data_IF_200286266254
#
_entry.id   IF_200286266254
#
_cell.length_a   1.000
_cell.length_b   1.000
_cell.length_c   1.000
_cell.angle_alpha   90.00
_cell.angle_beta   90.00
_cell.angle_gamma   90.00
#
_symmetry.space_group_name_H-M   'P 1'
#
loop_
_entity.id
_entity.type
_entity.pdbx_description
1 polymer ?
#
# COMPACT_ATOMS: atom_id res chain seq x y z
N UNK A 1 -4.25 6.31 -17.37
CA UNK A 1 -4.77 7.09 -16.69
C UNK A 1 -5.42 8.22 -16.68
N UNK A 2 -4.92 9.16 -18.01
CA UNK A 2 -5.52 10.17 -19.02
C UNK A 2 -7.24 9.80 -19.58
N UNK A 3 -7.49 8.86 -20.13
CA UNK A 3 -8.57 8.56 -20.76
C UNK A 3 -9.52 8.04 -19.50
N UNK A 4 -9.18 7.72 -18.48
CA UNK A 4 -10.00 7.85 -16.99
C UNK A 4 -10.42 8.46 -16.47
N UNK A 5 -9.43 9.64 -16.14
CA UNK A 5 -9.82 11.40 -15.63
C UNK A 5 -10.92 11.99 -16.75
N UNK A 6 -10.66 11.77 -17.74
CA UNK A 6 -11.82 12.27 -19.23
C UNK A 6 -12.84 11.54 -18.86
N UNK A 7 -13.30 10.56 -18.04
CA UNK A 7 -14.29 9.76 -18.06
C UNK A 7 -15.28 10.17 -17.81
N UNK A 8 -16.82 10.59 -18.50
CA UNK A 8 -17.69 11.40 -17.58
C UNK A 8 -18.06 10.26 -15.90
N UNK A 9 -18.31 11.43 -15.64
CA UNK A 9 -18.34 10.89 -13.71
C UNK A 9 -19.95 10.01 -13.67
N UNK A 10 -20.52 9.04 -12.65
CA UNK A 10 -21.29 7.88 -12.99
C UNK A 10 -21.76 8.37 -11.49
N UNK A 11 -23.20 8.51 -11.64
CA UNK A 11 -24.18 8.27 -10.17
C UNK A 11 -24.01 6.94 -9.12
N UNK A 12 -22.85 5.63 -10.08
CA UNK A 12 -22.46 4.99 -8.86
C UNK A 12 -21.51 4.81 -8.83
N UNK A 13 -20.60 4.58 -8.47
CA UNK A 13 -19.34 4.34 -8.43
C UNK A 13 -18.85 2.90 -8.88
N UNK A 14 -18.05 2.28 -9.43
CA UNK A 14 -18.16 1.32 -10.00
C UNK A 14 -16.41 0.59 -9.64
N UNK A 15 -16.54 -0.49 -9.65
CA UNK A 15 -15.03 -0.82 -9.74
C UNK A 15 -13.81 -1.20 -10.64
N UNK A 16 -12.70 -0.30 -10.75
CA UNK A 16 -12.21 -1.06 -12.01
C UNK A 16 -11.41 -2.64 -12.08
N UNK A 17 -11.38 -2.84 -13.10
CA UNK A 17 -10.51 -3.87 -13.69
C UNK A 17 -9.21 -3.55 -13.95
N UNK A 18 -8.73 -2.76 -12.98
CA UNK A 18 -7.22 -2.49 -13.49
C UNK A 18 -5.82 -3.22 -12.97
N UNK A 19 -5.17 -3.95 -13.95
CA UNK A 19 -3.34 -4.14 -13.59
C UNK A 19 -2.79 -2.95 -13.62
N UNK A 20 -2.28 -2.98 -12.59
CA UNK A 20 -1.47 -1.60 -12.47
C UNK A 20 -0.01 -2.26 -11.69
N UNK A 21 1.06 -1.89 -13.08
CA UNK A 21 2.10 -2.28 -12.94
C UNK A 21 2.93 -1.16 -11.90
N UNK A 22 3.29 -2.04 -10.60
CA UNK A 22 4.39 -1.16 -9.50
C UNK A 22 5.19 -0.48 -9.52
N UNK A 23 5.82 -0.41 -10.83
CA UNK A 23 6.61 0.93 -10.69
C UNK A 23 5.72 2.06 -11.26
N UNK A 24 4.40 2.53 -11.34
CA UNK A 24 3.98 3.42 -11.31
C UNK A 24 3.02 4.15 -10.01
N UNK A 25 3.79 3.07 -8.42
CA UNK A 25 3.48 3.75 -7.63
C UNK A 25 3.99 4.75 -6.50
N UNK A 26 5.21 5.69 -7.36
CA UNK A 26 5.48 6.79 -7.22
C UNK A 26 4.20 7.65 -6.60
N UNK A 27 3.77 8.08 -7.50
CA UNK A 27 3.14 9.52 -7.92
C UNK A 27 1.61 9.30 -7.22
N UNK A 28 1.29 7.95 -7.42
CA UNK A 28 -0.21 7.25 -6.07
C UNK A 28 -0.37 6.13 -5.46
N UNK A 29 -1.00 6.09 -4.51
CA UNK A 29 -1.12 5.08 -3.78
C UNK A 29 -2.88 4.68 -3.68
N UNK A 30 -2.52 3.07 -3.44
CA UNK A 30 -4.35 2.77 -3.14
C UNK A 30 -4.55 3.04 -1.71
N UNK A 31 -5.30 3.78 -0.96
CA UNK A 31 -5.97 3.32 -0.31
C UNK A 31 -6.55 2.27 0.21
N UNK A 32 -6.19 1.19 0.93
CA UNK A 32 -7.35 -0.23 1.48
C UNK A 32 -8.01 0.17 2.04
N UNK A 33 -9.46 -0.24 1.38
CA UNK A 33 -10.63 -0.61 2.34
C UNK A 33 -10.80 -2.02 2.03
N UNK A 34 -11.70 -2.66 3.16
CA UNK A 34 -11.36 -4.36 2.67
C UNK A 34 -12.34 -4.91 3.41
N UNK A 35 -12.97 -6.20 3.54
CA UNK A 35 -14.07 -6.40 4.34
C UNK A 35 -13.64 -6.94 5.38
N UNK A 36 -14.20 -7.33 6.51
CA UNK A 36 -13.88 -7.55 8.37
C UNK A 36 -13.18 -9.24 7.82
N UNK A 37 -13.08 -9.71 7.20
CA UNK A 37 -12.56 -11.00 7.40
C UNK A 37 -10.97 -10.98 6.56
N UNK A 38 -10.74 -9.74 6.01
CA UNK A 38 -9.47 -9.93 5.37
C UNK A 38 -8.20 -10.32 6.63
N UNK A 39 -6.82 -10.80 6.31
CA UNK A 39 -5.75 -10.98 6.63
C UNK A 39 -5.46 -9.48 7.81
N UNK A 40 -5.21 -9.50 8.81
CA UNK A 40 -4.73 -7.89 9.88
C UNK A 40 -3.21 -7.97 8.91
N UNK A 41 -3.15 -6.66 9.59
CA UNK A 41 -1.64 -6.14 9.16
C UNK A 41 -0.64 -6.46 10.24
N UNK A 42 0.04 -6.95 9.30
CA UNK A 42 1.40 -7.59 10.43
C UNK A 42 2.13 -6.34 10.97
N UNK A 43 1.96 -5.89 12.53
CA UNK A 43 2.71 -4.84 13.50
C UNK A 43 3.97 -4.72 13.49
N UNK A 44 4.81 -6.18 13.18
CA UNK A 44 6.13 -6.52 13.07
C UNK A 44 6.85 -5.56 11.84
N UNK A 45 5.77 -4.96 10.80
CA UNK A 45 6.63 -4.08 10.07
C UNK A 45 6.73 -2.62 10.32
N UNK A 46 8.26 -2.09 10.36
CA UNK A 46 8.40 -1.04 10.40
C UNK A 46 8.27 0.22 9.76
N UNK A 47 7.41 1.13 10.19
CA UNK A 47 7.28 2.67 9.25
C UNK A 47 8.83 2.91 9.39
N UNK A 48 9.55 3.10 8.20
CA UNK A 48 8.37 3.66 6.84
C UNK A 48 9.31 2.55 5.75
N UNK A 49 9.34 1.22 5.77
CA UNK A 49 9.81 0.50 5.02
C UNK A 49 8.50 -0.25 4.31
N UNK A 50 7.99 0.34 2.78
CA UNK A 50 6.81 -0.50 2.31
C UNK A 50 5.96 -0.10 3.21
N UNK A 51 4.98 0.53 3.46
CA UNK A 51 4.09 0.92 4.29
C UNK A 51 2.62 0.27 3.57
N UNK A 52 2.09 -0.68 4.14
CA UNK A 52 0.56 -1.90 3.73
C UNK A 52 0.95 -2.41 2.67
N UNK A 53 2.41 -2.57 2.04
CA UNK A 53 2.83 -3.30 0.93
C UNK A 53 2.82 -5.05 1.69
N UNK A 54 3.18 -5.13 2.81
CA UNK A 54 2.38 -6.63 3.53
C UNK A 54 1.36 -7.13 3.49
N UNK A 55 0.54 -6.42 3.97
CA UNK A 55 -0.89 -6.63 4.06
C UNK A 55 -1.12 -6.67 2.34
N UNK A 56 -1.31 -5.93 1.36
CA UNK A 56 -1.68 -6.00 0.15
C UNK A 56 -1.16 -7.32 -0.34
N UNK A 57 0.03 -7.78 0.09
CA UNK A 57 0.34 -9.07 -0.46
C UNK A 57 -0.25 -10.24 -0.04
N UNK A 58 -0.62 -9.70 0.95
CA UNK A 58 -1.20 -11.30 1.89
C UNK A 58 -2.81 -11.15 1.28
N UNK A 59 -3.47 -10.25 1.18
CA UNK A 59 -4.64 -10.62 0.53
C UNK A 59 -4.94 -10.82 -0.86
N UNK A 60 -4.25 -10.73 -1.47
CA UNK A 60 -4.01 -11.23 -3.15
C UNK A 60 -2.87 -12.44 -2.78
N UNK A 61 -2.43 -13.14 -2.30
CA UNK A 61 -2.11 -14.71 -1.80
C UNK A 61 -3.30 -15.17 -1.07
N UNK A 62 -4.53 -14.98 -0.60
CA UNK A 62 -5.78 -14.91 0.21
C UNK A 62 -6.63 -15.23 -0.75
N UNK A 63 -6.74 -14.76 -2.18
CA UNK A 63 -6.94 -14.91 -3.46
C UNK A 63 -7.98 -13.60 -3.54
N UNK A 64 -7.94 -12.64 -3.09
CA UNK A 64 -8.73 -11.28 -2.78
C UNK A 64 -8.02 -10.25 -3.92
N UNK A 65 -8.82 -9.52 -4.53
CA UNK A 65 -8.60 -8.64 -5.86
C UNK A 65 -8.52 -7.03 -4.99
N UNK A 66 -7.32 -6.56 -5.38
CA UNK A 66 -7.63 -5.16 -5.37
C UNK A 66 -7.86 -4.30 -6.27
N UNK A 67 -9.24 -4.04 -6.55
CA UNK A 67 -10.03 -2.85 -7.33
C UNK A 67 -10.23 -1.38 -6.64
N UNK A 68 -9.81 -0.99 -7.55
CA UNK A 68 -9.81 0.81 -7.33
C UNK A 68 -11.42 1.03 -7.53
N UNK A 69 -11.78 2.23 -6.42
CA UNK A 69 -12.86 2.54 -6.62
C UNK A 69 -13.36 3.54 -7.42
N UNK A 70 -14.16 3.62 -8.81
CA UNK A 70 -13.92 5.06 -9.37
C UNK A 70 -14.20 5.97 -8.78
N UNK A 71 -13.71 7.22 -9.08
CA UNK A 71 -14.20 8.74 -8.67
C UNK A 71 -13.98 8.85 -6.97
N UNK A 72 -13.20 7.79 -6.08
CA UNK A 72 -12.77 7.90 -5.20
C UNK A 72 -11.39 8.46 -4.65
N UNK A 73 -10.92 9.62 -4.54
CA UNK A 73 -9.61 9.80 -4.34
C UNK A 73 -9.34 11.03 -3.10
N UNK A 74 -8.27 10.45 -2.09
CA UNK A 74 -8.11 11.45 -1.07
C UNK A 74 -6.32 12.06 -1.47
N UNK A 75 -6.52 13.37 -1.73
CA UNK A 75 -5.48 14.20 -2.08
C UNK A 75 -4.40 14.53 -0.72
N UNK A 76 -3.75 14.25 -0.64
CA UNK A 76 -2.67 15.18 1.53
C UNK A 76 -2.02 16.07 0.16
N UNK A 77 -2.28 17.50 0.79
CA UNK A 77 -1.40 18.82 0.79
C UNK A 77 -0.21 18.23 1.52
N UNK A 78 0.91 18.09 0.44
CA UNK A 78 2.38 18.36 1.30
C UNK A 78 2.14 19.75 1.04
N UNK A 79 2.20 20.47 2.68
CA UNK A 79 2.40 22.29 2.67
C UNK A 79 3.82 21.86 2.81
N UNK A 80 4.55 23.01 2.26
CA UNK A 80 5.92 22.84 2.85
C UNK A 80 5.66 24.04 4.01
N UNK A 81 5.24 23.06 5.06
CA UNK A 81 5.10 23.54 6.78
C UNK A 81 5.80 24.53 7.03
N UNK A 82 5.49 25.53 7.04
CA UNK A 82 6.50 27.01 7.94
C UNK A 82 7.20 26.50 8.77
N UNK A 83 6.77 25.48 9.63
CA UNK A 83 7.43 24.93 11.12
C UNK A 83 8.29 23.60 10.62
N UNK A 84 8.69 23.19 9.42
CA UNK A 84 9.93 22.11 9.04
C UNK A 84 9.58 20.67 9.54
N UNK A 85 8.49 20.30 9.46
CA UNK A 85 8.58 18.69 10.44
C UNK A 85 9.16 17.41 9.02
N UNK A 86 9.29 17.76 7.88
CA UNK A 86 9.28 16.84 6.55
C UNK A 86 11.07 16.39 6.74
N UNK A 87 11.80 16.34 7.79
CA UNK A 87 13.51 16.39 7.76
C UNK A 87 13.79 15.28 7.10
N UNK A 88 14.08 15.39 5.56
CA UNK A 88 14.88 14.54 4.91
C UNK A 88 16.00 13.20 5.73
N UNK A 89 17.09 14.00 6.85
CA UNK A 89 17.64 13.44 7.86
C UNK A 89 17.28 12.57 8.46
N UNK A 90 16.31 12.94 9.37
CA UNK A 90 15.77 12.49 10.50
C UNK A 90 15.19 10.88 9.84
N UNK A 91 14.33 11.17 8.54
CA UNK A 91 13.59 10.54 7.55
C UNK A 91 14.35 9.45 7.24
N UNK A 92 16.17 9.73 6.69
CA UNK A 92 16.99 8.61 6.37
C UNK A 92 17.58 7.98 7.85
N UNK A 93 17.76 8.29 8.94
CA UNK A 93 17.98 8.09 9.74
C UNK A 93 17.33 6.78 10.65
N UNK A 94 16.00 7.16 10.34
CA UNK A 94 14.95 6.01 10.93
C UNK A 94 14.94 4.72 9.98
N UNK A 95 15.04 5.19 8.60
CA UNK A 95 15.19 3.98 7.70
C UNK A 95 16.18 3.09 7.74
N UNK A 96 17.50 3.47 7.94
CA UNK A 96 18.71 3.05 8.46
C UNK A 96 18.42 2.07 9.58
N UNK A 97 18.29 2.59 10.77
CA UNK A 97 17.43 1.72 11.85
C UNK A 97 16.72 0.96 11.85
N UNK A 98 15.43 1.09 11.06
CA UNK A 98 14.32 0.03 10.90
C UNK A 98 15.13 -1.25 9.80
N UNK A 99 16.12 -0.77 9.09
CA UNK A 99 16.68 -1.95 8.22
C UNK A 99 16.45 -3.28 8.69
N UNK A 100 17.08 -3.57 9.68
CA UNK A 100 17.61 -4.69 10.28
C UNK A 100 15.97 -5.59 10.73
N UNK A 101 14.82 -4.45 11.35
CA UNK A 101 13.67 -5.01 11.85
C UNK A 101 12.78 -5.70 10.37
N UNK A 102 13.39 -4.73 9.55
CA UNK A 102 12.62 -4.98 8.22
C UNK A 102 12.72 -6.28 8.00
N UNK A 103 14.34 -6.36 7.68
CA UNK A 103 14.55 -8.00 7.14
C UNK A 103 14.55 -8.70 7.77
N UNK A 104 14.08 -8.82 9.49
CA UNK A 104 13.36 -10.10 10.15
C UNK A 104 12.11 -10.07 9.28
N UNK A 105 11.31 -8.49 9.72
CA UNK A 105 9.65 -9.29 9.34
C UNK A 105 9.12 -9.52 8.17
N UNK A 106 10.12 -9.22 6.86
CA UNK A 106 10.00 -10.07 5.68
C UNK A 106 10.36 -11.27 5.90
N UNK A 107 11.61 -11.90 6.46
CA UNK A 107 11.75 -12.96 6.39
C UNK A 107 10.50 -14.42 7.36
N UNK A 108 10.21 -13.63 8.15
CA UNK A 108 9.11 -14.09 9.05
C UNK A 108 7.78 -13.83 8.20
N UNK A 109 7.11 -12.80 7.44
CA UNK A 109 6.11 -12.76 6.37
C UNK A 109 6.21 -13.96 5.06
N UNK A 110 6.99 -14.00 4.80
CA UNK A 110 8.00 -14.91 3.49
C UNK A 110 7.43 -16.18 3.90
N UNK A 111 8.12 -16.88 5.07
CA UNK A 111 7.91 -18.52 5.71
C UNK A 111 6.31 -18.76 5.75
N UNK A 112 5.84 -17.29 6.78
CA UNK A 112 4.58 -17.42 7.21
C UNK A 112 3.40 -17.54 5.66
N UNK A 113 3.32 -16.94 4.74
CA UNK A 113 3.20 -16.81 3.15
C UNK A 113 3.58 -18.11 2.17
N UNK A 114 4.40 -18.91 2.74
CA UNK A 114 4.65 -20.27 2.06
C UNK A 114 3.92 -21.07 2.59
N UNK A 115 3.60 -20.99 4.14
CA UNK A 115 3.05 -22.24 4.61
C UNK A 115 1.11 -22.04 4.94
N UNK A 116 0.99 -20.55 4.66
CA UNK A 116 -0.47 -20.55 4.59
C UNK A 116 -0.76 -20.45 3.43
N UNK A 117 -0.32 -19.99 2.02
CA UNK A 117 -0.68 -20.12 0.68
C UNK A 117 0.62 -20.46 -0.07
N UNK A 118 0.77 -21.99 -0.09
CA UNK A 118 1.44 -22.53 -0.57
C UNK A 118 1.90 -22.18 -2.09
N UNK A 119 0.03 -22.43 -3.03
CA UNK A 119 0.13 -22.38 -4.37
C UNK A 119 -0.14 -20.88 -5.22
N UNK A 120 0.13 -19.94 -4.31
CA UNK A 120 0.09 -18.84 -4.79
C UNK A 120 1.66 -17.89 -4.91
#
# INVERSE_FOLDING_TARGET
LERWLAAPEKTRPNLFNLTISVKHRISWEFQFSGHRNIPYFDENFPYRYDNNLELRWEVCRAGYRLLPVEDLFVYHTLSPDEHGKDDAGKKRKMKRLNRPIFARAKRQFNARMKQLYPNT
#
